data_IF_313744671363
#
_entry.id   IF_313744671363
#
_cell.length_a   1.000
_cell.length_b   1.000
_cell.length_c   1.000
_cell.angle_alpha   90.00
_cell.angle_beta   90.00
_cell.angle_gamma   90.00
#
_symmetry.space_group_name_H-M   'P 1'
#
loop_
_entity.id
_entity.type
_entity.pdbx_description
1 polymer ?
#
# COMPACT_ATOMS: atom_id res chain seq x y z
N UNK A 1 -26.02 3.02 7.33
CA UNK A 1 -26.31 2.67 6.01
C UNK A 1 -25.79 0.93 5.49
N UNK A 2 -24.58 0.96 5.70
CA UNK A 2 -23.86 -0.32 4.95
C UNK A 2 -24.65 -1.84 5.99
N UNK A 3 -24.12 -1.68 7.03
CA UNK A 3 -25.36 -2.47 7.71
C UNK A 3 -26.51 -3.09 7.22
N UNK A 4 -27.89 -1.98 6.83
CA UNK A 4 -28.81 -2.42 6.46
C UNK A 4 -28.68 -2.74 4.81
N UNK A 5 -27.82 -2.61 4.38
CA UNK A 5 -27.69 -2.83 2.52
C UNK A 5 -26.91 -4.18 2.77
N UNK A 6 -26.31 -4.91 3.79
CA UNK A 6 -25.65 -6.27 4.19
C UNK A 6 -26.99 -6.88 4.35
N UNK A 7 -27.70 -6.45 5.80
CA UNK A 7 -28.70 -7.57 5.79
C UNK A 7 -29.43 -7.71 4.85
N UNK A 8 -29.58 -6.65 3.63
CA UNK A 8 -30.64 -6.28 2.96
C UNK A 8 -30.30 -7.57 1.63
N UNK A 9 -29.12 -7.12 1.16
CA UNK A 9 -28.28 -7.88 0.54
C UNK A 9 -28.50 -9.85 0.90
N UNK A 10 -27.64 -10.16 2.04
CA UNK A 10 -28.01 -11.18 2.55
C UNK A 10 -28.77 -11.96 2.68
N UNK A 11 -30.35 -11.49 2.63
CA UNK A 11 -31.55 -12.03 2.82
C UNK A 11 -32.47 -12.10 1.65
N UNK A 12 -31.68 -11.60 0.61
CA UNK A 12 -32.05 -11.57 -1.37
C UNK A 12 -31.30 -13.00 -1.42
N UNK A 13 -32.81 -13.65 -2.36
CA UNK A 13 -32.89 -14.80 -3.08
C UNK A 13 -32.11 -14.71 -4.59
N UNK A 14 -31.58 -13.07 -5.00
CA UNK A 14 -31.54 -12.93 -5.75
C UNK A 14 -30.01 -13.12 -6.11
N UNK A 15 -29.25 -13.30 -7.46
CA UNK A 15 -28.22 -13.20 -8.04
C UNK A 15 -27.64 -11.54 -7.94
N UNK A 16 -26.33 -11.32 -6.88
CA UNK A 16 -25.86 -9.80 -7.09
C UNK A 16 -24.02 -9.99 -7.24
N UNK A 17 -24.37 -9.13 -8.07
CA UNK A 17 -22.88 -8.78 -8.91
C UNK A 17 -22.59 -7.47 -8.16
N UNK A 18 -21.23 -7.71 -7.34
CA UNK A 18 -21.00 -6.09 -6.78
C UNK A 18 -19.37 -5.81 -6.85
N UNK A 19 -19.15 -4.83 -7.29
CA UNK A 19 -17.32 -4.80 -6.96
C UNK A 19 -16.85 -3.83 -5.74
N UNK A 20 -16.33 -4.12 -4.81
CA UNK A 20 -15.91 -3.35 -3.44
C UNK A 20 -14.50 -3.17 -2.92
N UNK A 21 -13.79 -2.61 -2.33
CA UNK A 21 -12.49 -2.91 -1.58
C UNK A 21 -13.21 -2.80 0.11
N UNK A 22 -14.14 -2.81 0.56
CA UNK A 22 -14.68 -2.98 1.80
C UNK A 22 -14.64 -4.53 1.86
N UNK A 23 -12.99 -4.87 2.91
CA UNK A 23 -13.30 -6.27 3.20
C UNK A 23 -14.36 -6.74 4.36
N UNK A 24 -15.18 -5.89 5.11
CA UNK A 24 -16.15 -6.67 5.80
C UNK A 24 -17.15 -6.93 5.08
N UNK A 25 -17.34 -6.01 3.65
CA UNK A 25 -18.64 -6.19 3.11
C UNK A 25 -18.55 -7.48 2.30
N UNK A 26 -17.10 -7.88 1.23
CA UNK A 26 -16.70 -9.09 1.12
C UNK A 26 -17.05 -9.80 2.10
N UNK A 27 -16.61 -10.04 2.99
CA UNK A 27 -16.68 -11.26 4.38
C UNK A 27 -18.43 -11.70 4.41
N UNK A 28 -18.95 -10.84 4.60
CA UNK A 28 -20.17 -10.69 5.07
C UNK A 28 -21.55 -11.39 3.86
N UNK A 29 -21.00 -10.56 2.84
CA UNK A 29 -22.10 -11.04 2.02
C UNK A 29 -21.66 -11.86 0.66
N UNK A 30 -20.14 -11.87 0.11
CA UNK A 30 -19.52 -12.96 -0.73
C UNK A 30 -19.54 -14.51 -0.59
N UNK A 31 -20.09 -14.99 -1.19
CA UNK A 31 -20.21 -16.73 -1.54
C UNK A 31 -18.75 -17.09 -2.26
N UNK A 32 -18.65 -16.11 -3.52
CA UNK A 32 -17.81 -16.51 -4.39
C UNK A 32 -16.97 -15.05 -4.58
N UNK A 33 -15.53 -15.45 -4.78
CA UNK A 33 -14.86 -13.71 -5.12
C UNK A 33 -14.45 -14.02 -6.31
N UNK A 34 -14.60 -13.21 -7.22
CA UNK A 34 -13.26 -13.25 -8.50
C UNK A 34 -12.07 -12.35 -8.35
N UNK A 35 -11.26 -12.59 -8.84
CA UNK A 35 -9.86 -12.14 -8.62
C UNK A 35 -9.82 -11.96 -10.02
N UNK A 36 -9.77 -10.20 -10.15
CA UNK A 36 -8.98 -10.15 -11.89
C UNK A 36 -7.61 -9.32 -11.43
N UNK A 37 -6.47 -10.21 -12.47
CA UNK A 37 -5.37 -10.42 -12.42
C UNK A 37 -4.38 -10.30 -13.94
N UNK A 38 -4.03 -9.61 -14.66
CA UNK A 38 -3.27 -9.73 -15.50
C UNK A 38 -4.40 -10.00 -17.17
N UNK A 39 -5.47 -9.48 -16.89
CA UNK A 39 -6.39 -10.51 -17.96
C UNK A 39 -6.74 -11.10 -17.64
N UNK A 40 -6.60 -12.03 -16.48
CA UNK A 40 -7.21 -13.15 -16.13
C UNK A 40 -8.10 -13.08 -14.84
N UNK A 41 -9.28 -14.30 -15.07
CA UNK A 41 -11.04 -13.99 -14.12
C UNK A 41 -10.33 -15.20 -13.42
N UNK A 42 -9.78 -15.35 -11.95
CA UNK A 42 -9.36 -16.22 -11.36
C UNK A 42 -10.71 -16.74 -10.11
N UNK A 43 -11.47 -17.70 -10.02
CA UNK A 43 -12.46 -17.96 -8.69
C UNK A 43 -12.01 -18.60 -7.43
N UNK A 44 -12.25 -17.94 -6.18
CA UNK A 44 -12.63 -18.53 -4.96
C UNK A 44 -13.64 -18.50 -4.47
N UNK A 45 -13.76 -19.57 -4.23
CA UNK A 45 -15.21 -19.96 -3.38
C UNK A 45 -14.97 -19.88 -2.04
N UNK A 46 -15.88 -19.49 -1.61
CA UNK A 46 -16.05 -18.44 -0.03
C UNK A 46 -16.11 -16.81 -0.15
N UNK A 47 -16.22 -16.57 1.69
CA UNK A 47 -16.21 -15.46 1.81
C UNK A 47 -14.70 -14.76 1.67
N UNK A 48 -14.42 -13.37 2.23
CA UNK A 48 -12.82 -12.64 2.12
C UNK A 48 -12.01 -13.20 2.97
N UNK A 49 -12.55 -13.87 4.38
CA UNK A 49 -11.64 -15.07 4.52
C UNK A 49 -10.58 -15.86 3.68
N UNK A 50 -11.74 -16.34 3.51
CA UNK A 50 -11.35 -17.82 2.71
C UNK A 50 -10.32 -17.10 0.87
N UNK A 51 -10.44 -16.47 0.69
CA UNK A 51 -10.20 -15.76 0.05
C UNK A 51 -8.83 -15.52 -0.05
N UNK A 52 -8.39 -15.03 1.29
CA UNK A 52 -6.98 -14.65 2.03
C UNK A 52 -6.27 -15.80 2.07
N UNK A 53 -6.84 -16.93 2.56
CA UNK A 53 -6.55 -18.09 2.82
C UNK A 53 -6.05 -18.58 1.87
N UNK A 54 -6.72 -19.19 0.59
CA UNK A 54 -6.66 -19.89 -0.89
C UNK A 54 -5.68 -19.10 -1.69
N UNK A 55 -5.71 -17.79 -1.86
CA UNK A 55 -4.97 -16.82 -2.44
C UNK A 55 -3.36 -17.17 -1.67
N UNK A 56 -3.20 -16.85 -0.51
CA UNK A 56 -1.59 -17.87 0.18
C UNK A 56 -1.09 -18.99 -0.49
N UNK A 57 -2.43 -19.93 0.21
CA UNK A 57 -1.73 -21.30 -0.04
C UNK A 57 -1.20 -21.31 -1.81
N UNK A 58 -2.20 -20.08 -2.80
CA UNK A 58 -1.77 -20.43 -4.07
C UNK A 58 -0.19 -19.93 -4.36
N UNK A 59 -0.15 -18.67 -3.86
CA UNK A 59 0.91 -17.80 -3.59
C UNK A 59 2.60 -18.58 -3.67
N UNK A 60 2.18 -19.87 -2.20
CA UNK A 60 3.03 -20.43 -1.88
C UNK A 60 3.80 -21.35 -2.63
N UNK A 61 3.03 -22.20 -3.21
CA UNK A 61 2.56 -23.28 -4.72
C UNK A 61 3.23 -22.65 -5.40
N UNK A 62 2.94 -21.27 -5.97
CA UNK A 62 3.13 -20.41 -7.32
C UNK A 62 5.23 -20.30 -6.75
N UNK A 63 5.42 -19.90 -5.67
CA UNK A 63 6.76 -19.69 -5.13
C UNK A 63 7.45 -20.61 -5.55
N UNK A 64 6.77 -21.64 -4.81
CA UNK A 64 7.72 -22.96 -4.83
C UNK A 64 8.05 -23.95 -6.27
N UNK A 65 6.80 -23.33 -7.06
CA UNK A 65 7.48 -23.85 -8.55
C UNK A 65 8.36 -22.92 -8.89
N UNK A 66 8.15 -21.62 -8.79
CA UNK A 66 9.39 -20.69 -9.12
C UNK A 66 10.78 -20.75 -8.92
N UNK A 67 11.06 -21.34 -7.73
CA UNK A 67 12.29 -21.52 -7.05
C UNK A 67 12.72 -22.95 -7.78
N UNK A 68 11.91 -23.91 -7.87
CA UNK A 68 12.55 -25.20 -8.70
C UNK A 68 12.34 -25.17 -9.93
N UNK A 69 11.92 -23.93 -10.63
CA UNK A 69 12.16 -23.58 -12.08
C UNK A 69 13.63 -22.76 -11.87
N UNK A 70 13.76 -21.91 -11.52
CA UNK A 70 15.37 -21.34 -11.04
C UNK A 70 15.92 -21.74 -10.97
N UNK A 71 16.02 -23.27 -10.00
CA UNK A 71 17.41 -23.92 -9.70
C UNK A 71 17.57 -25.05 -10.78
N UNK A 72 16.46 -25.33 -11.73
CA UNK A 72 16.51 -25.78 -12.97
C UNK A 72 17.17 -25.32 -13.83
N UNK A 73 17.08 -23.86 -14.03
CA UNK A 73 17.85 -22.78 -14.82
C UNK A 73 19.01 -22.79 -14.65
N UNK A 74 19.69 -22.28 -13.58
CA UNK A 74 20.80 -22.68 -12.87
C UNK A 74 21.65 -23.64 -13.26
N UNK A 75 21.10 -25.10 -12.90
CA UNK A 75 21.86 -26.58 -13.72
C UNK A 75 21.91 -26.52 -15.22
N UNK A 76 20.95 -26.31 -15.73
CA UNK A 76 20.89 -25.88 -17.16
C UNK A 76 21.89 -24.77 -17.77
N UNK A 77 21.88 -23.33 -17.26
CA UNK A 77 22.53 -22.86 -17.46
C UNK A 77 24.18 -23.09 -17.07
N UNK A 78 24.54 -24.23 -16.37
CA UNK A 78 26.18 -24.25 -16.16
C UNK A 78 26.45 -25.62 -17.23
N UNK A 79 25.73 -26.31 -17.52
CA UNK A 79 25.64 -27.45 -18.43
C UNK A 79 25.46 -26.50 -20.13
N UNK A 80 25.02 -25.55 -20.44
CA UNK A 80 25.43 -24.68 -21.28
C UNK A 80 26.51 -24.40 -21.13
N UNK A 81 26.92 -23.37 -20.25
CA UNK A 81 28.40 -22.86 -20.18
C UNK A 81 29.33 -23.90 -19.98
N UNK A 82 29.24 -24.84 -20.84
CA UNK A 82 30.16 -25.97 -20.67
C UNK A 82 30.50 -26.48 -22.17
N UNK A 83 29.77 -25.27 -23.01
CA UNK A 83 30.21 -26.07 -24.85
C UNK A 83 29.48 -27.79 -24.89
N UNK A 84 28.60 -27.73 -24.99
CA UNK A 84 27.69 -28.79 -25.20
C UNK A 84 28.01 -28.63 -27.30
N UNK A 85 28.45 -30.02 -27.61
CA UNK A 85 28.82 -30.28 -28.95
C UNK A 85 27.24 -30.66 -29.59
N UNK A 86 27.14 -29.56 -30.82
CA UNK A 86 25.72 -29.66 -30.88
C UNK A 86 25.04 -31.00 -31.98
N UNK A 87 25.66 -31.91 -31.99
CA UNK A 87 25.61 -33.05 -32.89
C UNK A 87 24.55 -34.06 -32.47
N UNK A 88 23.64 -34.12 -31.62
CA UNK A 88 22.67 -35.00 -31.41
C UNK A 88 21.14 -34.46 -30.96
N UNK A 89 20.29 -35.39 -31.33
CA UNK A 89 19.08 -34.43 -31.29
C UNK A 89 18.75 -34.41 -30.10
N UNK A 90 18.73 -35.25 -29.08
CA UNK A 90 18.61 -34.94 -27.47
C UNK A 90 19.14 -33.87 -26.44
N UNK A 91 20.75 -33.31 -27.57
CA UNK A 91 20.99 -32.06 -27.06
C UNK A 91 20.54 -31.16 -27.91
N UNK A 92 19.85 -30.78 -28.77
CA UNK A 92 18.91 -29.64 -29.47
C UNK A 92 17.74 -29.99 -28.01
N UNK A 93 16.88 -31.07 -28.24
CA UNK A 93 15.75 -30.69 -27.38
C UNK A 93 16.37 -30.13 -25.96
N UNK A 94 17.10 -30.07 -25.51
CA UNK A 94 17.60 -30.01 -23.89
C UNK A 94 18.10 -28.36 -24.38
N UNK A 95 19.01 -27.89 -25.65
CA UNK A 95 18.29 -26.40 -25.63
C UNK A 95 17.55 -25.72 -25.88
N UNK A 96 16.15 -26.34 -26.78
CA UNK A 96 15.50 -25.19 -26.31
C UNK A 96 14.72 -25.51 -25.54
N UNK A 97 14.18 -26.34 -24.44
CA UNK A 97 13.73 -26.22 -22.88
C UNK A 97 14.38 -25.13 -22.12
N UNK A 98 15.87 -25.08 -22.21
CA UNK A 98 16.85 -23.98 -21.91
C UNK A 98 16.03 -22.86 -22.00
N UNK A 99 16.05 -22.61 -23.22
CA UNK A 99 15.33 -21.50 -23.77
C UNK A 99 13.63 -20.89 -23.54
N UNK A 100 12.72 -22.03 -23.51
CA UNK A 100 11.94 -22.15 -22.97
C UNK A 100 11.97 -22.01 -21.69
N UNK A 101 12.27 -22.03 -20.77
CA UNK A 101 12.32 -22.24 -19.41
C UNK A 101 12.88 -20.66 -18.81
N UNK A 102 14.04 -19.81 -19.99
CA UNK A 102 14.49 -18.71 -20.05
C UNK A 102 13.82 -17.65 -20.11
N UNK A 103 12.69 -17.81 -21.08
CA UNK A 103 11.38 -16.82 -21.32
C UNK A 103 10.44 -16.71 -20.25
N UNK A 104 10.37 -18.20 -19.96
CA UNK A 104 9.21 -18.52 -18.52
C UNK A 104 9.19 -17.71 -17.99
N UNK A 105 10.68 -17.84 -17.11
CA UNK A 105 11.40 -16.85 -15.90
C UNK A 105 11.40 -15.44 -16.20
N UNK A 106 11.96 -15.13 -17.87
CA UNK A 106 11.75 -13.27 -17.78
C UNK A 106 10.50 -12.34 -18.03
N UNK A 107 9.44 -13.65 -17.76
CA UNK A 107 7.83 -12.72 -17.33
C UNK A 107 7.69 -13.08 -16.16
N UNK A 108 8.28 -13.43 -15.05
CA UNK A 108 7.94 -13.62 -13.68
C UNK A 108 8.82 -12.72 -12.64
N UNK A 109 7.87 -11.76 -11.63
CA UNK A 109 8.45 -10.60 -11.22
C UNK A 109 8.21 -11.68 -9.98
N UNK A 110 9.28 -11.79 -9.31
CA UNK A 110 9.25 -12.51 -7.80
C UNK A 110 8.32 -11.20 -6.98
N UNK A 111 7.78 -11.88 -6.36
CA UNK A 111 6.73 -10.49 -5.33
C UNK A 111 7.67 -11.53 -4.32
N UNK A 112 8.37 -10.26 -3.76
CA UNK A 112 9.38 -10.48 -2.25
C UNK A 112 8.88 -10.19 -1.28
N UNK A 113 8.12 -10.80 -0.50
CA UNK A 113 7.46 -10.29 1.02
C UNK A 113 8.58 -9.52 1.63
N UNK A 114 9.22 -8.44 1.72
CA UNK A 114 9.95 -7.90 2.43
C UNK A 114 8.74 -6.78 3.24
N UNK A 115 9.39 -6.88 4.63
CA UNK A 115 9.56 -6.52 6.01
C UNK A 115 10.09 -4.82 5.45
N UNK A 116 8.95 -3.78 5.36
CA UNK A 116 9.28 -2.22 4.77
C UNK A 116 9.80 -1.86 6.38
N UNK A 117 10.77 -1.90 7.07
CA UNK A 117 11.19 -1.13 7.69
C UNK A 117 11.74 0.32 7.50
N UNK A 118 11.36 1.11 7.45
CA UNK A 118 11.48 2.60 6.74
C UNK A 118 12.37 3.00 8.11
N UNK A 119 14.43 3.84 8.12
CA UNK A 119 14.38 4.30 8.48
C UNK A 119 13.23 5.42 9.39
N UNK A 120 12.81 5.70 10.88
CA UNK A 120 12.25 7.16 11.46
C UNK A 120 12.99 7.67 11.78
N UNK A 121 12.30 8.61 11.87
CA UNK A 121 13.75 10.04 12.49
C UNK A 121 13.24 10.03 14.33
N UNK A 122 14.14 10.74 15.08
CA UNK A 122 13.92 10.23 16.48
C UNK A 122 13.05 11.24 16.77
N UNK A 123 12.16 10.77 17.68
CA UNK A 123 11.03 11.35 18.31
C UNK A 123 10.66 11.62 19.48
N UNK A 124 10.58 12.52 20.49
CA UNK A 124 10.43 13.31 21.54
C UNK A 124 9.37 12.16 22.40
N UNK A 125 8.99 12.52 23.74
CA UNK A 125 8.18 11.38 24.20
C UNK A 125 6.78 12.20 24.06
N UNK A 126 6.55 13.28 24.14
CA UNK A 126 5.66 14.18 23.61
C UNK A 126 5.95 15.20 22.26
N UNK A 127 4.95 14.58 21.36
CA UNK A 127 4.59 14.59 20.32
C UNK A 127 3.87 15.90 19.87
N UNK A 128 2.28 15.85 19.98
CA UNK A 128 2.05 16.99 19.78
C UNK A 128 0.73 17.07 20.72
N UNK A 129 0.60 18.29 21.49
CA UNK A 129 -0.32 18.70 22.77
C UNK A 129 -1.06 20.00 22.31
N UNK A 130 -2.13 19.76 22.96
CA UNK A 130 -3.86 20.20 22.60
C UNK A 130 -4.01 20.97 23.87
N UNK A 131 -3.75 21.99 24.15
CA UNK A 131 -4.12 22.95 25.57
C UNK A 131 -5.31 23.79 25.27
N UNK A 132 -6.13 23.21 25.73
CA UNK A 132 -8.19 24.31 25.40
C UNK A 132 -8.12 24.50 24.32
N UNK A 133 -7.97 23.79 23.09
CA UNK A 133 -8.27 24.09 21.67
C UNK A 133 -9.01 24.03 21.48
N UNK A 134 -10.09 25.75 21.08
CA UNK A 134 -11.26 25.59 20.59
C UNK A 134 -11.34 25.82 18.87
N UNK A 135 -12.30 25.73 18.31
CA UNK A 135 -12.31 25.65 16.64
C UNK A 135 -13.34 25.38 16.06
N UNK A 136 -13.92 26.36 15.46
CA UNK A 136 -15.10 26.30 15.08
C UNK A 136 -15.42 27.34 13.56
N UNK A 137 -16.64 26.15 12.79
CA UNK A 137 -16.53 26.58 11.32
C UNK A 137 -18.20 27.44 11.46
N UNK A 138 -17.82 28.76 11.40
CA UNK A 138 -19.04 29.93 11.62
C UNK A 138 -19.26 29.31 12.93
N UNK A 139 -20.59 29.42 13.12
CA UNK A 139 -21.32 29.25 14.44
C UNK A 139 -21.04 27.69 14.91
N UNK A 140 -20.97 26.88 14.23
CA UNK A 140 -21.00 25.30 14.46
C UNK A 140 -19.45 25.07 14.76
N UNK A 141 -19.21 24.85 16.75
CA UNK A 141 -18.32 24.74 16.96
C UNK A 141 -18.12 22.56 16.21
N UNK A 142 -16.59 22.76 16.53
CA UNK A 142 -16.07 21.70 16.11
C UNK A 142 -15.17 20.94 17.44
N UNK A 143 -14.14 21.35 18.10
CA UNK A 143 -14.06 21.60 19.61
C UNK A 143 -13.82 22.69 20.12
N UNK A 144 -14.13 22.40 21.65
CA UNK A 144 -14.40 23.00 22.43
C UNK A 144 -13.52 22.69 23.99
N UNK A 145 -12.85 23.72 24.07
CA UNK A 145 -11.56 23.51 25.09
C UNK A 145 -10.57 22.21 25.03
N UNK A 146 -10.67 21.50 23.80
CA UNK A 146 -10.52 20.28 23.90
C UNK A 146 -8.95 20.24 24.02
N UNK A 147 -8.14 19.26 25.12
CA UNK A 147 -7.09 19.05 25.45
C UNK A 147 -6.60 17.80 25.04
N UNK A 148 -5.71 17.51 24.91
CA UNK A 148 -5.39 15.57 24.13
C UNK A 148 -3.83 15.79 24.36
N UNK A 149 -2.86 14.92 24.73
CA UNK A 149 -1.35 14.39 24.46
C UNK A 149 -0.81 13.28 23.51
N UNK A 150 -0.83 13.41 22.38
CA UNK A 150 -0.48 12.44 21.31
C UNK A 150 1.27 11.95 22.11
N UNK A 151 1.31 10.80 22.33
CA UNK A 151 3.03 10.49 22.41
C UNK A 151 3.28 9.53 21.12
N UNK A 152 4.63 9.70 21.59
CA UNK A 152 5.37 8.17 20.65
C UNK A 152 4.68 6.97 20.82
N UNK A 153 4.67 6.57 19.66
CA UNK A 153 3.50 5.05 19.69
C UNK A 153 1.98 5.10 19.86
N UNK A 154 1.93 6.10 19.53
CA UNK A 154 0.41 5.82 20.06
C UNK A 154 -0.37 5.59 18.55
N UNK A 155 -1.34 4.91 18.64
CA UNK A 155 -2.37 4.75 17.49
C UNK A 155 -3.81 5.06 17.83
N UNK A 156 -4.23 5.97 17.52
CA UNK A 156 -5.54 6.67 17.44
C UNK A 156 -6.33 6.47 16.27
N UNK A 157 -7.49 5.75 16.55
CA UNK A 157 -8.61 5.93 15.81
C UNK A 157 -9.53 6.93 15.83
N UNK A 158 -9.87 7.78 15.12
CA UNK A 158 -11.03 8.76 15.26
C UNK A 158 -12.04 7.79 14.35
N UNK A 159 -13.80 8.04 15.52
CA UNK A 159 -14.68 7.88 14.69
C UNK A 159 -15.56 8.76 15.08
N UNK A 160 -16.76 8.36 14.62
CA UNK A 160 -17.70 9.92 14.81
C UNK A 160 -18.37 9.71 13.08
N UNK A 161 -19.74 10.36 13.04
CA UNK A 161 -20.93 10.51 11.85
C UNK A 161 -19.69 11.61 11.05
N UNK A 162 -20.11 11.25 9.67
CA UNK A 162 -19.73 12.21 8.11
C UNK A 162 -20.37 13.85 8.78
N UNK A 163 -19.12 14.95 8.71
CA UNK A 163 -19.15 15.99 8.89
C UNK A 163 -19.08 16.58 10.61
N UNK A 164 -18.39 15.82 11.12
CA UNK A 164 -18.44 15.66 12.78
C UNK A 164 -17.50 16.73 12.97
N UNK A 165 -16.76 16.88 12.02
CA UNK A 165 -15.27 17.56 11.72
C UNK A 165 -13.55 16.28 12.42
N UNK A 166 -14.05 15.28 11.61
CA UNK A 166 -12.86 14.25 11.53
C UNK A 166 -11.53 14.80 10.78
N UNK A 167 -11.66 15.02 9.78
CA UNK A 167 -10.75 15.51 8.44
C UNK A 167 -10.26 16.96 9.15
N UNK A 168 -11.05 17.89 10.32
CA UNK A 168 -10.72 18.93 10.62
C UNK A 168 -9.79 19.08 12.12
N UNK A 169 -10.13 17.99 12.84
CA UNK A 169 -8.89 17.67 13.60
C UNK A 169 -7.76 17.17 12.87
N UNK A 170 -7.23 16.28 12.03
CA UNK A 170 -6.47 16.18 11.41
C UNK A 170 -5.61 16.97 10.47
N UNK A 171 -6.34 18.23 9.83
CA UNK A 171 -5.69 19.40 9.57
C UNK A 171 -5.05 20.47 10.37
N UNK A 172 -5.88 20.41 11.65
CA UNK A 172 -5.10 21.20 12.88
C UNK A 172 -3.69 20.15 13.22
N UNK A 173 -3.71 18.99 12.90
CA UNK A 173 -2.47 18.44 13.41
C UNK A 173 -1.45 18.89 12.35
N UNK A 174 -1.83 18.83 11.09
CA UNK A 174 -1.24 18.93 10.06
C UNK A 174 -0.44 20.53 9.73
N UNK A 175 -0.96 21.74 10.81
CA UNK A 175 -0.64 22.75 10.48
C UNK A 175 -1.52 23.79 9.29
N UNK A 176 -2.70 22.82 8.56
CA UNK A 176 -3.30 23.16 7.52
C UNK A 176 -4.15 24.59 8.24
N UNK A 177 -4.76 24.52 9.86
CA UNK A 177 -5.55 25.27 10.16
C UNK A 177 -4.65 25.40 11.48
N UNK A 178 -5.07 26.82 12.06
CA UNK A 178 -5.16 27.03 13.17
C UNK A 178 -5.95 27.54 14.19
N UNK A 179 -5.86 26.79 15.55
CA UNK A 179 -6.89 26.88 16.85
C UNK A 179 -6.95 28.68 16.83
N UNK A 180 -8.87 28.50 17.30
CA UNK A 180 -9.10 30.16 16.97
C UNK A 180 -8.87 30.42 18.33
N UNK A 181 -8.94 29.22 19.37
CA UNK A 181 -8.57 29.45 21.10
C UNK A 181 -7.73 28.64 21.29
N UNK A 182 -6.66 28.73 22.33
CA UNK A 182 -5.53 27.61 23.02
C UNK A 182 -4.82 27.56 22.28
N UNK A 183 -3.51 26.58 22.54
CA UNK A 183 -2.89 26.36 22.06
C UNK A 183 -2.90 24.75 21.55
N UNK A 184 -1.97 24.78 20.30
CA UNK A 184 -1.67 23.37 19.41
C UNK A 184 0.15 23.65 19.64
N UNK A 185 1.01 22.57 20.26
CA UNK A 185 2.13 22.67 20.82
C UNK A 185 2.58 21.12 19.50
N UNK A 186 3.54 21.58 18.56
CA UNK A 186 4.20 20.63 17.96
C UNK A 186 5.65 20.32 18.27
N UNK A 187 5.77 19.05 18.89
CA UNK A 187 7.47 19.60 18.97
C UNK A 187 8.45 19.38 18.00
N UNK A 188 9.33 20.01 17.92
CA UNK A 188 10.58 20.62 16.99
C UNK A 188 11.02 19.64 16.09
N UNK A 189 11.13 18.49 16.52
CA UNK A 189 11.64 17.16 15.40
C UNK A 189 10.16 16.27 15.01
N UNK A 190 9.11 17.11 14.97
CA UNK A 190 7.55 16.50 14.46
C UNK A 190 8.05 16.39 12.63
N UNK A 191 7.62 15.93 11.95
CA UNK A 191 7.58 15.34 10.93
C UNK A 191 6.13 14.92 10.51
N UNK A 192 5.02 15.03 9.83
CA UNK A 192 3.68 14.79 9.90
C UNK A 192 3.64 14.50 8.11
N UNK A 193 3.59 13.30 7.98
CA UNK A 193 2.99 13.10 6.86
C UNK A 193 1.39 13.01 6.75
N UNK A 194 0.82 13.76 6.15
CA UNK A 194 -0.86 13.63 5.75
C UNK A 194 -1.32 13.42 4.52
N UNK A 195 -1.73 11.60 5.12
CA UNK A 195 -2.67 11.36 3.37
C UNK A 195 -3.70 11.07 3.78
N UNK A 196 -4.26 12.79 3.57
CA UNK A 196 -5.27 13.67 2.93
C UNK A 196 -6.03 12.32 2.02
N UNK A 197 -8.18 12.29 2.22
CA UNK A 197 -8.92 12.02 0.97
C UNK A 197 -8.38 12.62 -0.27
N UNK A 198 -8.00 14.05 -0.72
CA UNK A 198 -7.85 14.48 -1.71
C UNK A 198 -6.15 14.54 -1.67
N UNK A 199 -5.72 14.39 -2.90
CA UNK A 199 -4.41 14.17 -3.32
C UNK A 199 -3.84 15.70 -3.69
N UNK A 200 -3.08 16.23 -2.71
CA UNK A 200 -2.36 17.72 -2.56
C UNK A 200 -1.41 17.70 -3.03
N UNK A 201 -0.62 18.58 -4.22
CA UNK A 201 0.88 18.55 -4.69
C UNK A 201 1.11 17.40 -6.06
N UNK A 202 0.35 16.69 -6.24
CA UNK A 202 0.63 15.75 -7.46
C UNK A 202 0.83 16.20 -8.96
N UNK A 203 2.61 16.28 -8.73
CA UNK A 203 2.65 16.96 -10.30
C UNK A 203 2.82 15.87 -11.67
N UNK A 204 1.00 16.02 -11.94
CA UNK A 204 1.07 14.75 -13.10
C UNK A 204 1.83 15.41 -14.72
N UNK A 205 2.97 15.78 -14.40
CA UNK A 205 3.05 16.55 -15.61
C UNK A 205 4.68 15.47 -15.62
N UNK A 206 4.77 14.85 -14.68
CA UNK A 206 6.24 14.62 -14.08
C UNK A 206 5.97 12.95 -14.81
N UNK A 207 7.13 12.07 -14.59
CA UNK A 207 6.73 10.69 -14.63
C UNK A 207 7.28 9.77 -13.57
N UNK A 208 6.79 8.91 -13.08
CA UNK A 208 6.92 8.35 -11.75
C UNK A 208 7.70 7.91 -11.56
N UNK A 209 8.87 7.77 -12.19
CA UNK A 209 9.89 7.33 -11.14
C UNK A 209 10.56 8.47 -10.68
N UNK A 210 10.61 9.65 -11.57
CA UNK A 210 11.28 10.52 -11.75
C UNK A 210 10.75 11.68 -10.49
N UNK A 211 9.38 11.63 -10.09
CA UNK A 211 8.65 12.03 -9.40
C UNK A 211 9.28 11.45 -7.61
N UNK A 212 9.47 10.27 -7.28
CA UNK A 212 10.15 9.60 -6.58
C UNK A 212 11.51 10.12 -6.17
N UNK A 213 12.21 10.41 -7.21
CA UNK A 213 13.32 10.09 -7.09
C UNK A 213 14.25 11.69 -7.00
N UNK A 214 13.07 13.17 -6.66
CA UNK A 214 13.39 13.54 -6.76
C UNK A 214 13.47 14.13 -4.86
N UNK A 215 12.58 13.09 -4.19
CA UNK A 215 12.43 13.10 -2.55
C UNK A 215 13.78 11.97 -2.35
N UNK A 216 14.36 10.67 -2.80
CA UNK A 216 15.37 9.72 -2.85
C UNK A 216 15.84 9.30 -3.95
N UNK A 217 17.29 9.06 -4.17
CA UNK A 217 17.25 8.21 -5.47
C UNK A 217 17.31 6.63 -4.50
N UNK A 218 17.53 6.37 -3.49
CA UNK A 218 18.22 4.88 -2.65
C UNK A 218 17.61 5.06 -1.53
N UNK A 219 16.65 4.28 -0.87
CA UNK A 219 16.18 4.42 0.13
C UNK A 219 16.69 3.15 1.28
N UNK A 220 16.96 3.22 2.42
CA UNK A 220 17.20 2.43 3.61
C UNK A 220 16.64 1.47 4.17
N UNK A 221 15.76 0.19 3.93
CA UNK A 221 14.65 -0.70 4.20
C UNK A 221 15.69 -2.30 4.75
N UNK A 222 15.51 -2.27 6.14
CA UNK A 222 15.56 -3.71 6.89
C UNK A 222 17.00 -3.98 6.45
N UNK A 223 17.80 -2.52 6.97
CA UNK A 223 19.25 -2.59 7.26
C UNK A 223 20.00 -2.97 5.36
N UNK A 224 19.03 -2.96 4.33
CA UNK A 224 19.58 -3.03 3.34
C UNK A 224 19.41 -1.64 2.52
N UNK A 225 20.39 -1.33 1.18
CA UNK A 225 19.87 -0.15 0.61
C UNK A 225 18.79 -0.48 -0.65
N UNK A 226 17.43 0.16 -0.50
CA UNK A 226 16.96 -0.19 -2.37
C UNK A 226 16.42 1.14 -3.08
N UNK A 227 17.09 0.53 -4.07
CA UNK A 227 16.80 1.91 -4.95
C UNK A 227 14.95 2.12 -5.02
N UNK A 228 14.85 3.39 -5.99
CA UNK A 228 13.70 3.52 -6.11
C UNK A 228 12.75 2.54 -7.41
N UNK A 229 13.48 1.89 -8.25
CA UNK A 229 12.73 1.52 -9.05
C UNK A 229 12.59 -0.01 -8.16
N UNK A 230 13.14 -0.62 -7.53
CA UNK A 230 12.41 -1.84 -6.63
C UNK A 230 11.30 -1.43 -5.35
N UNK A 231 11.71 -0.33 -4.77
CA UNK A 231 10.55 0.37 -4.02
C UNK A 231 9.11 0.22 -5.44
N UNK A 232 9.66 1.17 -6.60
CA UNK A 232 8.12 1.16 -7.09
C UNK A 232 7.12 -0.09 -7.43
N UNK A 233 8.38 -1.63 -7.85
CA UNK A 233 8.42 -2.64 -7.88
C UNK A 233 6.97 -3.72 -6.31
N UNK A 234 7.72 -3.06 -5.31
CA UNK A 234 7.20 -3.49 -4.35
C UNK A 234 5.41 -2.84 -3.99
N UNK A 235 5.30 -1.31 -4.41
CA UNK A 235 4.53 -0.75 -4.27
C UNK A 235 3.50 -1.12 -5.77
N UNK A 236 3.61 -2.50 -6.01
CA UNK A 236 2.59 -2.68 -7.29
C UNK A 236 2.81 -1.39 -8.62
N UNK A 237 3.92 -0.87 -9.05
CA UNK A 237 4.12 -0.65 -10.19
C UNK A 237 5.28 -1.42 -10.83
N UNK A 238 4.69 -1.86 -11.86
CA UNK A 238 5.87 -3.11 -13.16
C UNK A 238 6.56 -1.68 -13.32
N UNK A 239 7.98 -2.42 -14.11
CA UNK A 239 9.07 -1.50 -14.91
C UNK A 239 8.36 -0.53 -15.86
N UNK A 240 7.31 -1.29 -16.66
CA UNK A 240 6.93 -0.94 -17.56
C UNK A 240 6.18 0.59 -17.17
N UNK A 241 5.53 0.76 -16.41
CA UNK A 241 5.02 1.82 -16.02
C UNK A 241 5.17 3.08 -15.41
N UNK A 242 7.21 2.90 -14.67
CA UNK A 242 7.88 3.53 -14.29
C UNK A 242 8.17 4.88 -15.58
N UNK A 243 8.18 5.19 -16.49
CA UNK A 243 8.43 5.76 -17.07
C UNK A 243 7.20 6.93 -17.88
N UNK A 244 6.27 6.07 -17.42
CA UNK A 244 4.32 6.45 -17.84
C UNK A 244 4.53 8.05 -16.95
N UNK A 245 4.23 9.36 -17.80
CA UNK A 245 3.46 10.05 -16.95
C UNK A 245 2.37 9.82 -15.75
N UNK A 246 2.46 11.04 -14.54
CA UNK A 246 1.80 10.31 -13.28
C UNK A 246 0.02 10.67 -14.30
N UNK A 247 -0.16 11.66 -15.06
CA UNK A 247 -1.26 12.31 -15.69
C UNK A 247 -2.47 10.80 -16.31
N UNK A 248 -1.28 9.80 -16.59
CA UNK A 248 -1.99 8.65 -17.46
C UNK A 248 -2.09 7.41 -16.63
N UNK A 249 -2.02 7.65 -15.09
CA UNK A 249 -2.22 7.22 -13.93
C UNK A 249 -3.71 6.65 -13.53
N UNK A 250 -4.55 5.90 -13.45
CA UNK A 250 -5.11 5.52 -12.45
C UNK A 250 -5.81 6.86 -11.32
N UNK A 251 -7.06 6.66 -10.85
CA UNK A 251 -7.23 7.74 -9.38
C UNK A 251 -6.03 6.56 -8.16
N UNK A 252 -6.72 5.29 -8.13
CA UNK A 252 -6.21 4.84 -7.13
C UNK A 252 -4.50 4.54 -7.60
N UNK A 253 -3.68 4.87 -8.66
CA UNK A 253 -2.46 4.54 -8.87
C UNK A 253 -2.06 5.77 -8.32
N UNK A 254 -2.27 7.28 -8.60
CA UNK A 254 -2.34 8.32 -8.23
C UNK A 254 -1.83 8.04 -6.77
N UNK A 255 -3.07 7.72 -5.60
CA UNK A 255 -2.95 7.36 -4.76
C UNK A 255 -2.24 6.79 -3.96
N UNK A 256 -1.50 5.94 -4.58
CA UNK A 256 -0.60 4.63 -4.01
C UNK A 256 0.63 5.40 -3.99
N UNK A 257 1.11 6.11 -5.80
CA UNK A 257 2.06 6.79 -5.63
C UNK A 257 2.61 7.82 -4.73
N UNK A 258 1.48 8.69 -4.47
CA UNK A 258 1.72 9.77 -3.53
C UNK A 258 1.86 9.23 -1.80
N UNK A 259 0.96 7.93 -1.51
CA UNK A 259 1.40 7.53 0.04
C UNK A 259 2.94 7.08 -0.17
N UNK A 260 3.27 6.42 -1.25
CA UNK A 260 5.05 6.37 -1.01
C UNK A 260 5.54 7.29 -1.26
N UNK A 261 5.70 8.40 -2.32
CA UNK A 261 6.04 9.62 -1.80
C UNK A 261 6.07 10.31 -0.18
N UNK A 262 4.82 10.31 0.53
CA UNK A 262 5.02 10.51 1.98
C UNK A 262 5.88 9.71 2.43
N UNK A 263 5.38 8.62 2.27
CA UNK A 263 6.77 7.47 3.41
C UNK A 263 8.37 8.03 3.04
N UNK A 264 8.59 8.06 1.70
CA UNK A 264 10.21 8.21 1.14
C UNK A 264 10.41 9.73 2.32
N UNK A 265 9.40 10.59 2.51
CA UNK A 265 10.04 11.57 3.25
C UNK A 265 10.30 11.64 4.47
N UNK A 266 10.56 10.19 5.34
CA UNK A 266 10.89 9.80 6.15
C UNK A 266 9.78 10.49 7.62
N UNK A 267 8.76 10.19 7.57
CA UNK A 267 8.15 10.93 8.40
C UNK A 267 7.99 10.36 9.72
N UNK A 268 7.87 10.99 10.83
CA UNK A 268 7.84 10.46 12.10
C UNK A 268 6.44 10.25 12.94
N UNK A 269 5.11 11.39 12.03
CA UNK A 269 4.15 11.14 12.70
C UNK A 269 3.08 10.76 11.04
N UNK A 270 2.28 10.18 11.38
CA UNK A 270 1.33 9.93 10.22
C UNK A 270 0.13 9.89 10.36
N UNK A 271 -0.53 10.91 9.62
CA UNK A 271 -2.29 11.16 9.60
C UNK A 271 -3.03 10.47 8.05
N UNK A 272 -3.47 9.87 8.46
CA UNK A 272 -4.62 8.73 7.54
C UNK A 272 -5.84 9.52 7.66
N UNK A 273 -6.51 9.71 6.42
CA UNK A 273 -8.18 10.04 6.28
C UNK A 273 -8.92 9.56 5.31
N UNK A 274 -9.39 8.58 6.31
CA UNK A 274 -10.33 7.52 5.41
C UNK A 274 -9.90 7.22 3.95
N UNK A 275 -8.32 6.18 4.75
CA UNK A 275 -7.72 5.63 4.00
C UNK A 275 -8.17 4.55 2.55
N UNK A 276 -9.08 3.56 3.49
CA UNK A 276 -9.60 2.46 3.20
C UNK A 276 -10.86 2.46 1.73
N UNK A 277 -11.12 3.88 1.80
CA UNK A 277 -12.15 3.94 0.81
C UNK A 277 -11.54 4.48 -0.53
N UNK A 278 -10.07 4.70 -0.68
CA UNK A 278 -9.37 5.46 -2.20
C UNK A 278 -8.73 4.03 -2.27
N UNK A 279 -7.92 3.03 -1.65
CA UNK A 279 -7.11 2.09 -2.05
C UNK A 279 -7.52 0.86 -2.53
N UNK A 280 -6.67 0.63 -3.05
CA UNK A 280 -6.98 -1.19 -3.31
C UNK A 280 -6.39 -2.31 -2.20
N UNK A 281 -6.96 -3.45 -2.37
CA UNK A 281 -6.92 -4.61 -1.32
C UNK A 281 -5.56 -4.90 -1.33
N UNK A 282 -4.93 -4.75 -2.44
CA UNK A 282 -2.90 -5.08 -2.84
C UNK A 282 -2.49 -4.04 -2.10
N UNK A 283 -2.51 -2.61 -1.66
CA UNK A 283 -2.52 -1.09 -1.50
C UNK A 283 -2.39 -1.47 -0.03
N UNK A 284 -3.79 -1.26 0.28
CA UNK A 284 -3.82 -1.46 2.06
C UNK A 284 -2.81 -2.65 2.79
N UNK A 285 -2.91 -3.85 1.90
CA UNK A 285 -2.26 -5.02 2.66
C UNK A 285 -0.43 -4.04 2.67
N UNK A 286 -0.04 -3.31 1.82
CA UNK A 286 1.41 -2.60 1.60
C UNK A 286 1.11 -2.31 2.65
N UNK A 287 0.22 -1.00 2.89
CA UNK A 287 0.23 0.06 4.18
C UNK A 287 0.15 -0.57 5.54
N UNK A 288 -0.63 -1.77 5.46
CA UNK A 288 -0.59 -2.36 6.71
C UNK A 288 0.43 -3.30 7.34
N UNK A 289 1.28 -3.66 6.53
CA UNK A 289 3.12 -3.81 6.32
C UNK A 289 4.01 -3.06 6.94
N UNK A 290 3.79 -1.80 6.09
CA UNK A 290 4.69 -0.83 6.84
C UNK A 290 4.05 -0.25 8.55
N UNK A 291 2.54 0.14 8.51
CA UNK A 291 2.44 0.43 9.96
C UNK A 291 2.66 -0.34 10.88
N UNK A 292 2.62 -1.62 10.93
CA UNK A 292 3.07 -2.27 12.06
C UNK A 292 4.89 -2.13 11.85
N UNK A 293 5.62 -2.05 10.93
CA UNK A 293 7.04 -1.78 11.18
C UNK A 293 6.97 -0.21 11.81
N UNK A 294 6.35 1.04 11.79
CA UNK A 294 6.33 2.15 11.46
C UNK A 294 6.23 2.66 13.35
N UNK A 295 7.32 3.55 13.62
CA UNK A 295 7.74 3.60 15.64
C UNK A 295 7.09 4.80 16.09
N UNK A 296 6.51 5.72 14.98
CA UNK A 296 5.71 6.94 15.50
C UNK A 296 4.23 6.77 15.55
N UNK A 297 3.50 7.57 16.28
CA UNK A 297 2.58 7.89 16.07
C UNK A 297 1.64 7.85 14.79
N UNK A 298 0.31 7.21 14.90
CA UNK A 298 -0.50 7.09 13.50
C UNK A 298 -1.43 7.39 13.85
N UNK A 299 -2.61 8.03 13.51
CA UNK A 299 -3.69 8.64 13.65
C UNK A 299 -4.80 8.50 12.37
#
# INVERSE_FOLDING_TARGET
TIEWLTHFLKNSKKTVLFITHDRYFLDHISTRIFELDGGRLIEYQGNYQDYVRLKAEQDERDAALLHKKQQLYKQELSWMRRQPQARATKQQARINRFHDLKNDLAGQTTESNLEMNFETSRIGKKVIEFQNVDFAYDQKPILSQFSFLIQNKDRIGIVGDNGVGKSTLLNLIAGKLQPQAGQLIVGETVRVAYFSQQIEGLDESKRVINYLQEVAEEVKIGGGTTSIAELLEQFLFPRSTHGTLIEKLSGGEKKRLYLLKLLLEKPNVLLLDEPTNDLDIATLTVLENFLQGFAGPVI
#
